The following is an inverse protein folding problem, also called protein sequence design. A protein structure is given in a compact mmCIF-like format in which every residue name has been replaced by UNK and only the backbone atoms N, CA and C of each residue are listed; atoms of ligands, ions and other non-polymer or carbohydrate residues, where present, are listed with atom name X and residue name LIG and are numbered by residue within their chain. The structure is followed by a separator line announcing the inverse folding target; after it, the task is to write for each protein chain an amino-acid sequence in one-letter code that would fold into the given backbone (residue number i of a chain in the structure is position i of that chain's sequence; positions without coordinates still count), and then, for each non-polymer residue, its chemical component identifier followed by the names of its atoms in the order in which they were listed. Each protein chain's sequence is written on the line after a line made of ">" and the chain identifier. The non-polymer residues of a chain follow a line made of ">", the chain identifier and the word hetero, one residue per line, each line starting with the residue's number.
data_IF_961903731665
#
_entry.id   IF_961903731665
#
_cell.length_a   1.000
_cell.length_b   1.000
_cell.length_c   1.000
_cell.angle_alpha   90.00
_cell.angle_beta   90.00
_cell.angle_gamma   90.00
#
_symmetry.space_group_name_H-M   'P 1'
#
loop_
_entity.id
_entity.type
_entity.pdbx_description
1 polymer ?
#
# COMPACT_ATOMS: atom_id res chain seq x y z
N UNK A 1 -2.60 16.73 2.53
CA UNK A 1 -3.21 17.16 1.69
C UNK A 1 -4.03 15.89 0.76
N UNK A 2 -5.43 15.62 1.26
CA UNK A 2 -5.98 14.39 0.06
C UNK A 2 -5.51 14.46 -1.46
N UNK A 3 -4.99 13.93 -2.07
CA UNK A 3 -5.24 13.36 -3.26
C UNK A 3 -6.73 13.42 -3.70
N UNK A 4 -7.35 14.53 -4.59
CA UNK A 4 -8.42 14.49 -5.06
C UNK A 4 -8.76 13.51 -5.57
N UNK A 5 -9.58 11.95 -5.48
CA UNK A 5 -9.86 10.82 -6.32
C UNK A 5 -9.32 9.60 -5.30
N UNK A 6 -8.27 9.72 -3.99
CA UNK A 6 -8.09 8.73 -3.62
C UNK A 6 -8.15 8.51 -2.11
N UNK A 7 -9.05 7.78 -1.42
CA UNK A 7 -9.04 7.74 -0.09
C UNK A 7 -8.07 7.19 0.56
N UNK A 8 -7.28 7.42 1.54
CA UNK A 8 -6.75 6.23 2.11
C UNK A 8 -6.71 5.24 2.05
N UNK A 9 -8.30 4.73 2.82
CA UNK A 9 -9.35 3.51 3.07
C UNK A 9 -9.18 2.56 1.74
N UNK A 10 -9.17 3.31 0.59
CA UNK A 10 -9.05 2.34 -0.82
C UNK A 10 -7.58 1.67 -1.33
N UNK A 11 -6.92 3.10 -0.73
CA UNK A 11 -4.77 2.74 -0.92
C UNK A 11 -4.79 1.30 0.20
N UNK A 12 -5.50 1.91 1.41
CA UNK A 12 -5.42 0.88 2.55
C UNK A 12 -5.41 -0.64 1.99
N UNK A 13 -7.11 -1.10 1.73
CA UNK A 13 -7.67 -1.99 1.53
C UNK A 13 -6.77 -2.58 -0.52
N UNK A 14 -6.20 -1.49 -1.13
CA UNK A 14 -5.21 -2.42 -1.98
C UNK A 14 -3.89 -2.71 -1.69
N UNK A 15 -3.24 -2.20 -0.54
CA UNK A 15 -1.97 -3.00 -0.18
C UNK A 15 -2.58 -3.83 0.41
N UNK A 16 -3.96 -3.92 1.24
CA UNK A 16 -3.84 -5.82 2.05
C UNK A 16 -4.45 -6.43 0.91
N UNK A 17 -4.53 -6.17 -0.21
CA UNK A 17 -5.37 -7.26 -1.55
C UNK A 17 -3.50 -7.57 -2.19
N UNK A 18 -2.93 -7.10 -2.17
CA UNK A 18 -1.78 -6.98 -3.25
C UNK A 18 -0.07 -7.35 -2.52
N UNK A 19 -0.29 -6.89 -1.24
CA UNK A 19 0.74 -6.92 -0.09
C UNK A 19 0.26 -8.35 0.78
N UNK A 20 0.49 -9.83 0.57
CA UNK A 20 0.80 -10.89 1.34
C UNK A 20 1.28 -10.99 2.22
N UNK A 21 1.62 -11.58 3.14
CA UNK A 21 2.16 -11.47 4.82
C UNK A 21 3.36 -11.68 4.20
N UNK A 22 3.99 -12.49 3.04
CA UNK A 22 5.25 -12.65 2.97
C UNK A 22 5.77 -11.65 2.25
N UNK A 23 5.65 -11.21 1.31
CA UNK A 23 6.17 -9.54 0.86
C UNK A 23 5.74 -8.53 1.97
N UNK A 24 4.99 -8.47 2.69
CA UNK A 24 5.43 -7.65 3.96
C UNK A 24 6.81 -7.32 4.22
N UNK A 25 7.46 -8.51 4.68
CA UNK A 25 9.01 -8.61 5.30
C UNK A 25 9.99 -7.48 4.15
N UNK A 26 9.52 -7.69 2.76
CA UNK A 26 10.57 -6.94 2.29
C UNK A 26 10.51 -5.59 1.97
N UNK A 27 9.27 -4.94 2.46
CA UNK A 27 8.36 -3.35 2.31
C UNK A 27 8.51 -3.14 3.84
N UNK A 28 8.35 -4.18 4.94
CA UNK A 28 8.42 -3.18 6.36
C UNK A 28 9.36 -4.01 7.19
N UNK A 29 9.77 -3.73 8.39
CA UNK A 29 10.78 -4.39 9.36
C UNK A 29 10.22 -4.93 10.34
N UNK A 30 10.11 -5.90 10.75
CA UNK A 30 9.80 -6.80 11.67
C UNK A 30 8.78 -5.97 13.06
N UNK A 31 9.57 -4.98 13.20
CA UNK A 31 8.60 -3.51 14.24
C UNK A 31 7.47 -3.19 13.71
N UNK A 32 7.65 -2.93 12.38
CA UNK A 32 6.05 -2.22 11.67
C UNK A 32 5.44 -3.18 11.60
N UNK A 33 5.48 -4.51 10.55
CA UNK A 33 4.55 -5.62 10.67
C UNK A 33 4.12 -6.05 11.79
N UNK A 34 4.93 -5.76 13.11
CA UNK A 34 4.12 -6.40 14.49
C UNK A 34 3.18 -4.83 14.78
N UNK A 35 3.58 -3.84 14.49
CA UNK A 35 2.25 -2.86 14.39
C UNK A 35 1.12 -3.03 13.55
N UNK A 36 1.28 -3.14 12.12
CA UNK A 36 0.23 -3.54 11.73
C UNK A 36 -0.29 -4.41 11.89
N UNK A 37 -0.09 -5.68 12.27
CA UNK A 37 -0.62 -7.01 13.16
C UNK A 37 -1.53 -6.45 14.28
N UNK A 38 -0.51 -5.34 15.17
CA UNK A 38 -1.60 -5.30 16.50
C UNK A 38 -2.94 -4.30 16.11
N UNK A 39 -2.86 -3.67 14.78
CA UNK A 39 -3.98 -2.79 14.08
C UNK A 39 -3.60 -1.15 14.86
N UNK A 40 -2.07 -1.11 15.05
CA UNK A 40 -1.97 0.13 16.01
C UNK A 40 -1.51 1.38 15.01
N UNK A 41 -0.83 1.05 13.63
CA UNK A 41 -0.87 1.42 12.19
C UNK A 41 -1.67 0.98 11.34
N UNK A 42 -1.72 1.61 10.27
CA UNK A 42 -2.07 1.31 8.61
C UNK A 42 -1.19 1.20 7.25
N UNK A 43 -0.92 0.56 6.84
CA UNK A 43 0.14 0.00 5.26
C UNK A 43 0.63 1.69 4.61
N UNK A 44 -0.39 2.12 5.03
CA UNK A 44 -0.28 3.62 4.50
C UNK A 44 0.63 4.58 4.99
N UNK A 45 0.90 4.22 6.64
CA UNK A 45 1.44 5.17 7.24
C UNK A 45 2.68 4.37 7.59
N UNK A 46 3.02 3.44 7.48
CA UNK A 46 4.08 2.78 7.33
C UNK A 46 4.89 2.59 5.99
N UNK A 47 4.56 2.52 4.92
CA UNK A 47 5.15 2.92 3.68
C UNK A 47 5.35 4.45 3.57
N UNK A 48 6.88 4.70 2.42
CA UNK A 48 6.60 5.80 1.55
C UNK A 48 6.35 5.68 0.43
N UNK A 49 5.64 6.91 -0.30
CA UNK A 49 5.26 7.48 -1.21
C UNK A 49 5.41 6.71 -2.11
N UNK A 50 6.63 6.80 -2.56
CA UNK A 50 7.15 5.67 -3.74
C UNK A 50 6.95 4.08 -3.75
N UNK A 51 6.89 3.31 -2.83
CA UNK A 51 6.88 2.05 -2.31
C UNK A 51 5.10 1.91 -2.81
N UNK A 52 3.91 2.86 -2.08
CA UNK A 52 3.25 2.79 -1.99
C UNK A 52 2.36 2.56 -3.53
N UNK A 53 3.09 3.38 -4.43
CA UNK A 53 3.14 3.89 -5.63
C UNK A 53 3.34 2.65 -6.59
N UNK A 54 4.78 1.85 -5.97
CA UNK A 54 5.37 0.35 -7.00
C UNK A 54 4.31 -0.38 -6.44
N UNK A 55 3.54 -0.48 -5.10
CA UNK A 55 3.08 -1.87 -5.18
C UNK A 55 1.53 -2.00 -6.03
N UNK A 56 0.81 -0.22 -6.06
CA UNK A 56 -0.43 -0.05 -6.49
C UNK A 56 -0.56 -0.49 -8.11
N UNK A 57 0.71 0.36 -8.64
CA UNK A 57 1.07 0.13 -10.08
C UNK A 57 1.68 -1.18 -10.66
N UNK A 58 2.18 -1.81 -9.75
CA UNK A 58 2.21 -3.39 -10.05
C UNK A 58 1.33 -4.40 -10.22
N UNK A 59 0.00 -4.18 -10.07
CA UNK A 59 -1.39 -4.07 -10.55
C UNK A 59 -1.20 -3.91 -12.52
N UNK A 60 -1.16 -4.59 -13.50
CA UNK A 60 -1.01 -4.71 -14.59
C UNK A 60 -2.36 -4.37 -14.61
N UNK A 61 -2.96 -3.02 -14.10
CA UNK A 61 -4.00 -2.53 -15.08
C UNK A 61 -3.48 -1.25 -15.84
N UNK A 62 -3.95 -2.74 -17.27
CA UNK A 62 -3.57 -1.41 -18.47
C UNK A 62 -4.32 0.04 -18.24
N UNK A 63 -3.48 1.20 -17.59
CA UNK A 63 -3.69 2.69 -17.88
C UNK A 63 -3.94 2.36 -18.95
N UNK A 64 -5.22 2.93 -19.87
CA UNK A 64 -5.80 3.07 -21.03
C UNK A 64 -5.36 4.46 -21.07
N UNK A 65 -3.98 4.99 -22.17
CA UNK A 65 -3.71 6.08 -22.54
C UNK A 65 -4.46 6.67 -23.41
N UNK A 66 -5.28 7.38 -22.86
CA UNK A 66 -6.46 8.07 -23.60
C UNK A 66 -5.78 9.10 -24.72
N UNK A 67 -5.92 8.29 -25.74
CA UNK A 67 -5.04 9.42 -27.10
C UNK A 67 -6.26 10.77 -27.30
#
# INVERSE_FOLDING_TARGET
>A
MPIPGYDPEDIEDALETNLEEAHLEEYLSESERETYRNGDAELVDLLEADELRAIVEDEDVPVEETD
#
